data_IF_886096893815
#
_entry.id   IF_886096893815
#
_cell.length_a   1.000
_cell.length_b   1.000
_cell.length_c   1.000
_cell.angle_alpha   90.00
_cell.angle_beta   90.00
_cell.angle_gamma   90.00
#
_symmetry.space_group_name_H-M   'P 1'
#
loop_
_entity.id
_entity.type
_entity.pdbx_description
1 polymer ?
#
# COMPACT_ATOMS: atom_id res chain seq x y z
N UNK A 1 -18.72 16.65 -10.72
CA UNK A 1 -20.17 15.82 -10.69
C UNK A 1 -19.81 13.95 -10.69
N UNK A 2 -19.69 12.90 -9.74
CA UNK A 2 -19.01 11.67 -9.90
C UNK A 2 -19.90 10.82 -10.90
N UNK A 3 -18.71 10.35 -12.06
CA UNK A 3 -19.81 9.23 -12.51
C UNK A 3 -20.62 8.28 -12.14
N UNK A 4 -19.93 7.91 -10.87
CA UNK A 4 -20.42 6.34 -10.72
C UNK A 4 -20.31 6.50 -9.37
N UNK A 5 -21.52 5.49 -8.55
CA UNK A 5 -21.46 5.52 -7.26
C UNK A 5 -20.13 4.28 -6.54
N UNK A 6 -20.29 3.96 -7.32
CA UNK A 6 -19.23 2.43 -6.57
C UNK A 6 -18.14 2.18 -7.55
N UNK A 7 -17.02 2.51 -7.49
CA UNK A 7 -15.89 1.79 -8.27
C UNK A 7 -14.51 0.82 -7.34
N UNK A 8 -14.55 -0.27 -8.10
CA UNK A 8 -13.53 -0.76 -8.02
C UNK A 8 -12.13 -1.18 -8.31
N UNK A 9 -11.18 -1.26 -7.80
CA UNK A 9 -9.64 -1.02 -8.05
C UNK A 9 -9.28 -2.74 -7.43
N UNK A 10 -8.96 -3.65 -8.29
CA UNK A 10 -8.38 -5.14 -7.73
C UNK A 10 -6.34 -5.02 -8.21
N UNK A 11 -5.58 -5.42 -7.53
CA UNK A 11 -4.23 -5.74 -7.40
C UNK A 11 -3.72 -6.68 -6.71
N UNK A 12 -2.51 -6.90 -6.96
CA UNK A 12 -1.44 -7.40 -5.85
C UNK A 12 -0.98 -6.60 -4.67
N UNK A 13 -0.98 -4.89 -4.89
CA UNK A 13 -0.39 -3.94 -4.65
C UNK A 13 0.95 -3.93 -3.67
N UNK A 14 2.19 -5.15 -4.74
CA UNK A 14 3.39 -5.80 -4.15
C UNK A 14 4.54 -5.37 -5.03
N UNK A 15 4.71 -3.71 -4.28
CA UNK A 15 4.28 -2.91 -3.78
C UNK A 15 3.46 -2.09 -4.30
N UNK A 16 2.94 -1.34 -3.46
CA UNK A 16 2.15 -0.17 -3.88
C UNK A 16 3.23 0.40 -4.15
N UNK A 17 2.56 1.43 -5.61
CA UNK A 17 3.44 2.35 -6.51
C UNK A 17 2.60 3.13 -7.47
N UNK A 18 3.57 4.30 -7.84
CA UNK A 18 3.15 5.09 -8.69
C UNK A 18 1.26 4.62 -9.82
N UNK A 19 1.77 3.81 -10.68
CA UNK A 19 0.90 2.84 -11.14
C UNK A 19 -0.57 2.61 -10.86
N UNK A 20 -0.34 2.08 -9.49
CA UNK A 20 -1.28 1.86 -8.58
C UNK A 20 -1.97 3.03 -8.16
N UNK A 21 -1.22 3.83 -7.44
CA UNK A 21 -1.73 5.38 -7.53
C UNK A 21 -2.42 6.16 -8.16
N UNK A 22 -1.90 6.00 -9.22
CA UNK A 22 -2.66 6.83 -10.66
C UNK A 22 -3.55 6.00 -10.80
N UNK A 23 -4.09 5.00 -10.63
CA UNK A 23 -5.41 3.82 -11.04
C UNK A 23 -6.41 4.37 -10.01
N UNK A 24 -5.60 4.66 -8.70
CA UNK A 24 -6.86 4.64 -7.63
C UNK A 24 -7.32 5.86 -7.52
N UNK A 25 -6.26 7.08 -7.81
CA UNK A 25 -6.71 8.46 -8.15
C UNK A 25 -7.95 8.88 -9.34
N UNK A 26 -7.90 8.26 -10.25
CA UNK A 26 -8.56 8.26 -11.16
C UNK A 26 -9.94 7.56 -10.39
N UNK A 27 -10.11 6.39 -10.13
CA UNK A 27 -11.07 6.13 -9.50
C UNK A 27 -11.87 6.85 -8.78
N UNK A 28 -10.66 7.40 -7.89
CA UNK A 28 -11.64 8.72 -6.93
C UNK A 28 -12.30 9.63 -7.88
N UNK A 29 -11.64 9.92 -8.36
CA UNK A 29 -12.31 11.34 -9.10
C UNK A 29 -13.39 10.81 -9.79
N UNK A 30 -13.76 10.06 -10.20
CA UNK A 30 -14.90 9.43 -10.88
C UNK A 30 -16.00 8.91 -9.90
N UNK A 31 -15.61 8.37 -8.67
CA UNK A 31 -16.83 7.66 -7.89
C UNK A 31 -16.84 8.07 -6.67
N UNK A 32 -17.99 8.04 -5.82
CA UNK A 32 -17.97 8.62 -4.93
C UNK A 32 -17.76 7.58 -3.67
N UNK A 33 -17.36 6.66 -4.04
CA UNK A 33 -17.05 5.39 -3.09
C UNK A 33 -15.96 4.44 -4.05
N UNK A 34 -14.63 4.39 -3.37
CA UNK A 34 -13.65 3.31 -4.11
C UNK A 34 -13.45 2.04 -3.30
N UNK A 35 -14.00 0.72 -3.53
CA UNK A 35 -13.31 -0.80 -2.93
C UNK A 35 -12.04 -1.10 -3.67
N UNK A 36 -11.13 -1.01 -2.92
CA UNK A 36 -9.74 -1.47 -3.28
C UNK A 36 -9.74 -3.45 -2.58
N UNK A 37 -9.39 -4.20 -3.43
CA UNK A 37 -9.31 -5.50 -3.06
C UNK A 37 -7.80 -6.18 -3.47
N UNK A 38 -7.27 -6.25 -2.35
CA UNK A 38 -5.58 -6.66 -2.57
C UNK A 38 -5.57 -8.06 -2.16
N UNK A 39 -4.90 -9.31 -3.11
CA UNK A 39 -4.59 -10.59 -2.70
C UNK A 39 -3.67 -11.28 -3.25
N UNK A 40 -3.04 -12.08 -3.23
CA UNK A 40 -2.03 -13.30 -4.02
C UNK A 40 -1.79 -14.28 -3.35
N UNK A 41 -1.83 -15.70 -4.38
CA UNK A 41 -1.69 -16.74 -3.87
C UNK A 41 -0.83 -17.90 -4.79
N UNK A 42 0.48 -17.61 -4.88
CA UNK A 42 0.79 -17.74 -2.79
C UNK A 42 0.97 -16.44 -2.95
N UNK A 43 1.22 -15.69 -1.30
CA UNK A 43 1.57 -14.69 -0.95
C UNK A 43 3.08 -14.36 -1.63
N UNK A 44 3.67 -13.10 -1.82
CA UNK A 44 5.06 -12.84 -1.87
C UNK A 44 5.47 -12.54 -0.77
N UNK A 45 6.71 -12.98 -0.32
CA UNK A 45 7.11 -13.03 0.57
C UNK A 45 7.92 -11.24 0.52
N UNK A 46 7.96 -10.63 1.89
CA UNK A 46 7.99 -9.30 1.85
C UNK A 46 7.64 -7.99 1.41
N UNK A 47 6.04 -8.86 1.02
CA UNK A 47 4.51 -8.05 0.82
C UNK A 47 3.36 -8.19 1.43
N UNK A 48 3.51 -9.27 2.85
CA UNK A 48 2.93 -9.18 3.47
C UNK A 48 1.21 -8.94 3.34
N UNK A 49 0.16 -9.46 3.53
CA UNK A 49 -1.02 -8.91 3.51
C UNK A 49 -1.03 -7.31 5.02
N UNK A 50 -0.81 -7.22 5.90
CA UNK A 50 -0.01 -6.58 6.86
C UNK A 50 0.45 -4.76 6.24
N UNK A 51 1.05 -5.32 5.59
CA UNK A 51 2.03 -4.40 4.92
C UNK A 51 1.35 -4.04 3.78
N UNK A 52 0.33 -4.51 3.02
CA UNK A 52 -0.44 -3.98 1.98
C UNK A 52 -1.57 -3.33 2.29
N UNK A 53 -2.02 -3.81 3.39
CA UNK A 53 -2.82 -3.15 4.02
C UNK A 53 -2.72 -1.81 4.80
N UNK A 54 -1.77 -1.50 5.59
CA UNK A 54 -0.73 -0.47 5.84
C UNK A 54 -0.75 0.48 4.66
N UNK A 55 -0.20 0.38 3.48
CA UNK A 55 0.20 1.40 2.55
C UNK A 55 -0.94 1.82 1.70
N UNK A 56 -2.36 0.98 2.02
CA UNK A 56 -3.53 0.99 1.21
C UNK A 56 -4.29 2.44 2.05
N UNK A 57 -4.40 1.93 3.26
CA UNK A 57 -4.80 2.57 4.24
C UNK A 57 -4.45 3.75 5.07
N UNK A 58 -2.97 4.02 4.70
CA UNK A 58 -2.60 5.33 5.02
C UNK A 58 -2.41 6.41 4.07
N UNK A 59 -2.31 5.86 2.45
CA UNK A 59 -2.05 6.06 1.45
C UNK A 59 -3.53 7.06 0.76
N UNK A 60 -4.43 6.51 1.36
CA UNK A 60 -5.88 5.80 0.52
C UNK A 60 -7.00 5.96 1.24
N UNK A 61 -7.29 6.40 2.70
CA UNK A 61 -8.08 6.14 3.81
C UNK A 61 -9.29 6.49 3.40
N UNK A 62 -9.93 7.10 3.09
CA UNK A 62 -10.84 7.25 2.06
C UNK A 62 -11.66 6.20 1.42
N UNK A 63 -10.91 5.13 0.85
CA UNK A 63 -10.91 4.23 0.32
C UNK A 63 -11.99 2.61 1.36
N UNK A 64 -12.60 2.00 0.66
CA UNK A 64 -12.60 0.77 1.30
C UNK A 64 -11.59 -0.05 0.93
N UNK A 65 -11.04 -0.99 2.21
CA UNK A 65 -9.83 -1.66 1.75
C UNK A 65 -10.15 -3.65 2.20
N UNK A 66 -10.12 -4.13 1.15
CA UNK A 66 -10.17 -5.13 1.47
C UNK A 66 -9.01 -6.08 1.06
N UNK A 67 -7.91 -6.45 2.12
CA UNK A 67 -7.09 -7.00 1.94
C UNK A 67 -6.82 -8.49 2.37
N UNK A 68 -6.63 -9.75 1.28
CA UNK A 68 -7.31 -11.36 2.25
C UNK A 68 -5.96 -11.25 2.82
N UNK A 69 -5.93 -12.13 4.23
CA UNK A 69 -5.28 -12.54 5.04
C UNK A 69 -5.54 -13.82 4.98
N UNK A 70 -4.53 -15.16 5.78
CA UNK A 70 -5.40 -16.41 6.29
C UNK A 70 -6.49 -15.66 7.95
N UNK A 71 -6.23 -14.71 8.34
CA UNK A 71 -7.02 -14.20 9.54
C UNK A 71 -8.36 -14.35 8.75
N UNK A 72 -8.35 -12.93 7.57
CA UNK A 72 -9.47 -12.30 7.14
C UNK A 72 -10.11 -14.14 6.26
N UNK A 73 -9.27 -14.76 5.53
CA UNK A 73 -10.49 -15.70 4.85
C UNK A 73 -10.98 -17.03 6.22
N UNK A 74 -10.14 -16.73 7.13
CA UNK A 74 -11.00 -17.63 8.40
C UNK A 74 -12.20 -17.12 9.23
N UNK A 75 -12.34 -15.74 9.22
CA UNK A 75 -13.14 -15.10 9.95
C UNK A 75 -14.63 -14.82 8.96
N UNK A 76 -14.56 -14.95 7.59
CA UNK A 76 -15.87 -15.23 6.76
C UNK A 76 -15.91 -16.72 6.31
N UNK A 77 -14.97 -17.40 6.39
CA UNK A 77 -15.34 -18.77 5.88
C UNK A 77 -15.16 -18.65 4.35
N UNK A 78 -14.17 -17.78 4.50
CA UNK A 78 -14.11 -17.51 2.65
C UNK A 78 -12.90 -19.01 1.89
N UNK A 79 -12.92 -19.53 1.13
CA UNK A 79 -12.22 -19.98 0.17
C UNK A 79 -10.73 -19.44 -0.27
N UNK A 80 -9.76 -20.06 -0.20
CA UNK A 80 -8.38 -19.61 -0.27
C UNK A 80 -8.59 -19.03 -1.98
N UNK A 81 -7.69 -17.55 -2.65
CA UNK A 81 -8.13 -16.99 -3.60
C UNK A 81 -7.30 -17.72 -4.70
N UNK A 82 -7.88 -17.99 -5.80
CA UNK A 82 -7.29 -18.75 -7.30
C UNK A 82 -5.76 -17.83 -7.03
N UNK A 83 -4.84 -19.08 -7.52
CA UNK A 83 -3.29 -19.09 -7.87
C UNK A 83 -2.91 -17.85 -8.83
N UNK A 84 -1.73 -17.68 -8.31
CA UNK A 84 -1.64 -16.05 -9.46
C UNK A 84 -1.93 -16.67 -11.16
N UNK A 85 -1.54 -17.80 -11.47
CA UNK A 85 -1.29 -18.02 -12.40
C UNK A 85 -2.59 -18.75 -13.13
N UNK A 86 -3.95 -18.97 -12.06
CA UNK A 86 -4.90 -19.17 -12.51
C UNK A 86 -5.85 -18.52 -13.88
N UNK A 87 -6.76 -19.08 -14.20
CA UNK A 87 -7.91 -18.04 -15.30
C UNK A 87 -8.58 -17.08 -14.77
N UNK A 88 -8.14 -16.15 -15.58
CA UNK A 88 -8.64 -14.83 -15.13
C UNK A 88 -10.22 -14.94 -15.01
N UNK A 89 -10.87 -15.72 -15.52
CA UNK A 89 -12.64 -15.78 -14.97
C UNK A 89 -12.56 -16.53 -13.83
N UNK A 90 -11.76 -17.27 -12.98
CA UNK A 90 -11.58 -17.67 -11.64
C UNK A 90 -11.07 -16.21 -11.02
N UNK A 91 -10.69 -15.53 -11.01
CA UNK A 91 -10.11 -13.83 -10.52
C UNK A 91 -11.51 -13.09 -10.50
N UNK A 92 -12.29 -13.39 -11.48
CA UNK A 92 -13.04 -12.34 -11.75
C UNK A 92 -14.37 -12.59 -10.95
N UNK A 93 -14.98 -14.03 -11.10
CA UNK A 93 -16.42 -14.62 -10.41
C UNK A 93 -15.82 -14.73 -8.76
N UNK A 94 -14.73 -14.97 -8.31
CA UNK A 94 -13.45 -14.58 -7.17
C UNK A 94 -14.12 -13.19 -6.08
N UNK A 95 -13.71 -12.52 -7.02
CA UNK A 95 -13.70 -10.84 -6.65
C UNK A 95 -15.01 -10.32 -6.82
N UNK A 96 -16.00 -10.95 -7.35
CA UNK A 96 -17.63 -10.85 -7.75
C UNK A 96 -18.02 -11.58 -6.51
N UNK A 97 -17.84 -12.41 -5.82
CA UNK A 97 -18.10 -13.59 -4.62
C UNK A 97 -17.68 -12.34 -3.64
N UNK A 98 -16.38 -11.71 -3.31
CA UNK A 98 -15.63 -10.75 -2.18
C UNK A 98 -16.72 -9.22 -2.52
N UNK A 99 -17.10 -8.68 -3.38
CA UNK A 99 -17.94 -7.64 -3.77
C UNK A 99 -19.54 -7.95 -2.57
N UNK A 100 -19.54 -8.99 -3.35
CA UNK A 100 -21.23 -9.40 -2.90
C UNK A 100 -21.52 -9.70 -1.79
N UNK A 101 -20.50 -10.83 -0.86
CA UNK A 101 -20.50 -11.33 0.45
C UNK A 101 -19.76 -10.50 1.69
N UNK A 102 -18.85 -9.82 0.83
CA UNK A 102 -17.65 -8.89 2.33
C UNK A 102 -18.01 -8.00 2.00
N UNK A 103 -17.86 -6.98 0.85
CA UNK A 103 -17.70 -5.63 0.62
C UNK A 103 -19.50 -5.29 0.86
N UNK A 104 -19.89 -5.84 0.30
CA UNK A 104 -21.81 -5.99 0.56
C UNK A 104 -21.89 -4.73 -1.22
N UNK A 105 -20.81 -4.81 -1.70
CA UNK A 105 -20.68 -3.41 -2.38
C UNK A 105 -20.53 -3.98 -3.54
N UNK A 106 -21.90 -2.77 -4.93
CA UNK A 106 -21.91 -3.36 -6.28
C UNK A 106 -20.83 -2.97 -7.21
N UNK A 107 -20.19 -2.61 -7.26
CA UNK A 107 -19.56 -2.10 -8.51
C UNK A 107 -20.08 -1.23 -9.64
N UNK A 108 -19.64 -0.19 -10.36
CA UNK A 108 -21.02 0.59 -11.41
C UNK A 108 -19.41 0.58 -12.71
N UNK A 109 -18.11 0.69 -12.07
CA UNK A 109 -17.28 0.55 -12.69
C UNK A 109 -15.75 -0.13 -12.02
N UNK A 110 -14.92 -1.12 -13.13
CA UNK A 110 -14.23 -1.58 -12.66
C UNK A 110 -12.77 -0.83 -13.08
N UNK A 111 -12.17 -0.30 -12.66
CA UNK A 111 -10.80 0.38 -13.20
C UNK A 111 -9.50 -0.15 -13.13
N UNK A 112 -9.18 -0.82 -14.35
CA UNK A 112 -7.93 -1.50 -14.77
C UNK A 112 -6.75 -0.62 -15.82
N UNK A 113 -5.54 -0.59 -15.50
CA UNK A 113 -4.32 -0.29 -15.94
C UNK A 113 -3.86 -1.80 -17.58
N UNK A 114 -4.76 -2.53 -17.59
CA UNK A 114 -4.26 -3.49 -18.49
C UNK A 114 -6.18 -3.69 -19.00
N UNK A 115 -5.29 -4.73 -20.15
CA UNK A 115 -6.39 -5.41 -21.18
C UNK A 115 -7.82 -6.27 -20.96
N UNK A 116 -7.37 -6.63 -19.38
CA UNK A 116 -8.14 -7.77 -19.35
C UNK A 116 -9.74 -7.26 -18.12
N UNK A 117 -9.57 -5.78 -18.16
CA UNK A 117 -10.33 -5.08 -17.61
C UNK A 117 -12.02 -5.57 -18.32
N UNK A 118 -12.32 -5.84 -19.44
CA UNK A 118 -13.11 -5.87 -20.28
C UNK A 118 -13.95 -7.20 -19.85
N UNK A 119 -13.32 -8.37 -19.72
CA UNK A 119 -13.82 -9.61 -19.21
C UNK A 119 -13.83 -9.57 -17.92
N UNK A 120 -13.22 -8.60 -17.02
CA UNK A 120 -14.71 -8.10 -15.63
C UNK A 120 -15.30 -7.49 -15.29
N UNK A 121 -15.24 -5.91 -16.34
CA UNK A 121 -16.39 -5.96 -16.32
C UNK A 121 -17.83 -6.51 -16.71
N UNK A 122 -17.73 -7.37 -18.33
CA UNK A 122 -18.57 -8.31 -18.00
C UNK A 122 -19.18 -9.18 -17.37
N UNK A 123 -18.21 -9.80 -16.47
CA UNK A 123 -18.15 -10.82 -15.21
C UNK A 123 -19.17 -10.54 -14.28
N UNK A 124 -19.07 -9.31 -13.52
CA UNK A 124 -19.62 -8.02 -12.83
C UNK A 124 -20.76 -8.12 -13.03
N UNK A 125 -20.84 -7.40 -14.92
CA UNK A 125 -22.28 -6.92 -15.42
C UNK A 125 -23.48 -8.16 -14.79
N UNK A 126 -23.13 -9.44 -15.35
CA UNK A 126 -23.58 -10.63 -15.28
C UNK A 126 -23.77 -11.14 -14.16
N UNK A 127 -23.14 -11.04 -13.18
CA UNK A 127 -22.99 -11.03 -11.37
C UNK A 127 -24.46 -10.49 -10.83
N UNK A 128 -24.40 -8.75 -10.82
CA UNK A 128 -25.28 -8.23 -10.64
C UNK A 128 -26.22 -7.48 -11.43
N UNK A 129 -26.48 -8.38 -12.57
CA UNK A 129 -27.42 -8.06 -12.97
C UNK A 129 -28.14 -6.58 -13.41
N UNK A 130 -26.62 -6.14 -14.21
CA UNK A 130 -26.62 -4.59 -14.61
C UNK A 130 -25.31 -4.38 -14.89
N UNK A 131 -25.53 -2.90 -15.89
CA UNK A 131 -24.17 -2.49 -16.58
C UNK A 131 -22.80 -2.29 -15.63
N UNK A 132 -21.69 -2.59 -16.00
CA UNK A 132 -20.40 -2.36 -14.93
C UNK A 132 -19.58 -1.51 -15.77
N UNK A 133 -19.14 -0.71 -16.08
CA UNK A 133 -18.67 0.18 -17.04
C UNK A 133 -16.89 -0.22 -16.64
N UNK A 134 -16.15 -0.80 -17.65
CA UNK A 134 -14.51 -0.59 -18.01
C UNK A 134 -14.04 0.73 -18.13
N UNK A 135 -13.38 1.17 -17.19
CA UNK A 135 -12.53 2.49 -17.03
C UNK A 135 -11.11 1.97 -17.10
N UNK A 136 -10.31 2.29 -18.30
CA UNK A 136 -8.83 2.04 -18.69
C UNK A 136 -8.59 2.81 -18.52
N UNK A 137 -7.71 3.24 -17.65
CA UNK A 137 -6.15 3.83 -17.67
C UNK A 137 -4.83 3.60 -18.76
N UNK A 138 -4.70 5.12 -19.58
CA UNK A 138 -3.63 4.18 -20.33
C UNK A 138 -2.59 4.47 -19.64
N UNK A 139 -1.51 3.57 -19.14
CA UNK A 139 -0.50 2.85 -18.97
C UNK A 139 0.25 3.89 -19.62
N UNK A 140 1.70 4.37 -18.50
CA UNK A 140 2.64 5.04 -19.74
C UNK A 140 3.67 3.49 -20.15
N UNK A 141 4.19 3.51 -21.37
CA UNK A 141 4.82 2.11 -21.92
C UNK A 141 6.22 2.57 -21.85
N UNK A 142 7.35 1.98 -21.46
CA UNK A 142 8.30 2.11 -21.05
C UNK A 142 9.31 0.83 -20.19
N UNK A 143 10.55 1.04 -20.34
CA UNK A 143 11.26 0.36 -19.90
C UNK A 143 11.36 1.07 -17.98
N UNK A 144 10.88 2.23 -18.17
CA UNK A 144 10.72 2.98 -17.00
C UNK A 144 9.38 2.90 -16.02
N UNK A 145 8.59 2.26 -16.77
CA UNK A 145 7.22 2.53 -16.46
C UNK A 145 6.93 1.71 -15.34
N UNK A 146 6.25 1.97 -13.71
CA UNK A 146 6.25 1.40 -12.53
C UNK A 146 5.42 0.19 -12.73
N UNK A 147 6.20 -0.82 -12.08
CA UNK A 147 6.04 -2.21 -12.21
C UNK A 147 5.76 -3.40 -11.11
N UNK A 148 5.35 -4.04 -10.28
CA UNK A 148 5.52 -4.75 -9.51
C UNK A 148 6.79 -5.17 -9.18
N UNK A 149 6.44 -5.87 -10.56
CA UNK A 149 7.98 -6.77 -10.71
C UNK A 149 9.50 -6.14 -10.46
N UNK A 150 9.08 -5.19 -11.77
CA UNK A 150 10.69 -4.19 -11.73
C UNK A 150 11.00 -3.96 -10.38
N UNK A 151 10.10 -3.40 -9.99
CA UNK A 151 10.16 -2.80 -8.34
C UNK A 151 10.97 -3.67 -7.46
N UNK A 152 10.43 -4.54 -7.26
CA UNK A 152 10.85 -6.05 -6.74
C UNK A 152 12.55 -6.78 -6.63
N UNK A 153 12.88 -5.88 -7.89
CA UNK A 153 14.02 -6.40 -8.83
C UNK A 153 15.08 -5.76 -8.03
N UNK A 154 14.82 -4.37 -7.65
CA UNK A 154 15.77 -4.11 -6.50
C UNK A 154 15.10 -2.12 -6.01
N UNK A 155 14.10 -2.71 -4.65
CA UNK A 155 13.51 -2.14 -4.21
C UNK A 155 14.13 -0.69 -4.08
N UNK A 156 15.42 -0.73 -3.97
CA UNK A 156 15.85 0.71 -3.58
C UNK A 156 16.18 1.37 -4.43
N UNK A 157 16.76 1.10 -5.72
CA UNK A 157 17.03 1.64 -7.07
C UNK A 157 15.75 2.49 -7.45
N UNK A 158 14.88 1.74 -7.73
CA UNK A 158 13.25 1.93 -7.76
C UNK A 158 12.44 2.75 -6.86
N UNK A 159 13.44 3.04 -5.65
CA UNK A 159 12.64 3.79 -4.78
C UNK A 159 11.71 4.97 -5.48
N UNK A 160 11.61 5.47 -6.22
CA UNK A 160 10.91 6.96 -6.58
C UNK A 160 10.11 6.71 -7.64
N UNK A 161 9.69 4.94 -7.78
CA UNK A 161 8.23 4.89 -8.33
C UNK A 161 7.50 4.47 -6.91
N UNK A 162 7.64 4.30 -5.99
CA UNK A 162 6.89 4.79 -4.39
C UNK A 162 6.74 5.96 -3.84
N UNK A 163 5.78 6.07 -3.16
CA UNK A 163 5.29 7.16 -2.34
C UNK A 163 6.75 6.50 -0.99
N UNK A 164 7.00 8.09 -0.05
CA UNK A 164 7.54 7.49 0.78
C UNK A 164 7.12 6.82 1.98
N UNK A 165 6.00 7.18 2.28
CA UNK A 165 5.15 5.89 2.94
C UNK A 165 5.58 4.23 3.15
N UNK A 166 5.30 4.26 1.86
CA UNK A 166 5.83 2.78 1.27
C UNK A 166 7.35 2.40 0.68
N UNK A 167 7.88 3.53 0.83
CA UNK A 167 9.47 2.94 0.67
C UNK A 167 10.26 2.73 2.11
N UNK A 168 9.89 3.33 3.35
CA UNK A 168 10.15 3.44 4.32
C UNK A 168 10.16 2.59 4.93
N UNK A 169 8.83 1.17 4.22
CA UNK A 169 9.00 -0.15 5.24
C UNK A 169 9.81 -1.17 4.77
N UNK A 170 10.66 -0.97 3.82
CA UNK A 170 11.87 -0.91 3.03
C UNK A 170 13.31 -0.79 3.57
N UNK A 171 13.25 -0.09 4.68
CA UNK A 171 14.81 0.58 4.87
C UNK A 171 14.80 0.28 6.15
N UNK A 172 15.67 -0.36 6.31
CA UNK A 172 16.23 -1.34 7.73
C UNK A 172 16.72 0.32 8.64
N UNK A 173 16.29 0.27 9.54
CA UNK A 173 16.65 1.27 10.82
C UNK A 173 17.60 0.63 12.06
N UNK A 174 18.69 1.20 12.41
CA UNK A 174 19.61 0.96 13.10
C UNK A 174 19.22 2.26 14.66
N UNK A 175 18.76 1.58 15.61
CA UNK A 175 18.88 2.45 16.88
C UNK A 175 19.85 2.10 17.86
N UNK A 176 20.85 2.95 18.71
CA UNK A 176 21.63 2.28 18.94
C UNK A 176 21.12 3.16 20.55
N UNK A 177 20.65 2.04 21.52
CA UNK A 177 20.18 2.46 22.60
C UNK A 177 21.55 2.31 24.16
N UNK A 178 20.98 3.11 25.18
CA UNK A 178 22.15 2.72 26.46
C UNK A 178 22.00 3.99 27.26
N UNK A 179 22.52 3.87 28.19
CA UNK A 179 22.66 4.95 28.90
C UNK A 179 23.76 6.49 29.02
N UNK A 180 23.36 7.71 29.34
CA UNK A 180 23.59 8.66 29.26
C UNK A 180 25.31 8.75 29.17
N UNK A 181 26.26 9.26 27.94
CA UNK A 181 27.60 9.62 28.03
C UNK A 181 28.35 8.26 27.82
N UNK A 182 27.61 7.44 26.95
CA UNK A 182 27.92 6.21 26.84
C UNK A 182 28.68 5.87 25.15
N UNK A 183 28.62 6.97 24.23
CA UNK A 183 28.96 7.02 23.37
C UNK A 183 28.46 6.80 22.24
N UNK A 184 26.94 6.34 22.62
CA UNK A 184 25.91 6.13 21.31
C UNK A 184 26.25 6.72 20.56
N UNK A 185 25.90 8.00 20.29
CA UNK A 185 25.80 9.06 18.87
C UNK A 185 27.25 9.63 18.30
N UNK A 186 28.32 8.77 19.01
CA UNK A 186 30.02 9.21 18.52
C UNK A 186 29.44 7.69 17.52
N UNK A 187 29.69 6.16 18.12
CA UNK A 187 29.17 5.12 17.34
C UNK A 187 27.96 5.28 16.05
N UNK A 188 27.04 6.05 16.43
CA UNK A 188 26.20 6.34 15.16
C UNK A 188 26.53 7.04 14.09
N UNK A 189 27.32 7.89 14.22
CA UNK A 189 27.84 8.51 13.54
C UNK A 189 29.11 7.62 12.46
N UNK A 190 29.46 7.37 13.65
CA UNK A 190 30.81 6.68 12.48
C UNK A 190 29.95 5.43 11.59
N UNK A 191 29.38 4.70 11.89
CA UNK A 191 28.48 3.35 11.47
C UNK A 191 27.87 4.25 10.11
N UNK A 192 27.15 5.07 10.00
CA UNK A 192 26.55 6.51 9.15
C UNK A 192 28.25 6.36 8.30
N UNK A 193 29.00 7.32 8.77
CA UNK A 193 30.06 7.34 7.25
C UNK A 193 30.45 5.95 7.08
N UNK A 194 30.92 5.02 7.79
CA UNK A 194 31.30 3.59 7.59
C UNK A 194 30.23 3.15 6.57
N UNK A 195 29.58 3.22 6.55
CA UNK A 195 28.30 2.49 6.00
C UNK A 195 27.60 3.19 4.53
N UNK A 196 27.85 4.54 4.35
CA UNK A 196 27.31 5.76 3.80
C UNK A 196 25.92 5.64 3.72
N UNK A 197 25.87 5.65 5.06
CA UNK A 197 23.76 5.69 5.19
C UNK A 197 23.51 6.56 5.84
N UNK A 198 22.35 7.42 5.49
CA UNK A 198 22.02 8.87 6.17
C UNK A 198 22.30 8.16 8.08
N UNK A 199 22.50 9.75 8.80
CA UNK A 199 22.74 9.80 10.27
C UNK A 199 21.09 10.27 10.87
N UNK A 200 20.24 9.97 11.52
CA UNK A 200 19.18 10.69 12.27
C UNK A 200 19.92 11.09 13.86
N UNK A 201 19.67 12.15 13.73
CA UNK A 201 20.20 13.32 15.08
C UNK A 201 19.45 12.91 16.27
N UNK A 202 19.99 12.94 17.72
CA UNK A 202 18.73 12.38 18.52
C UNK A 202 17.99 14.04 19.06
N UNK A 203 16.77 14.31 18.39
CA UNK A 203 16.23 15.16 17.85
C UNK A 203 15.71 15.48 19.89
N UNK A 204 15.78 14.50 20.79
CA UNK A 204 15.57 15.06 22.64
C UNK A 204 16.79 15.89 23.16
N UNK A 205 17.36 15.72 22.19
CA UNK A 205 18.95 16.33 22.50
C UNK A 205 18.57 17.92 22.23
N UNK A 206 18.79 18.27 21.05
CA UNK A 206 18.45 19.84 20.82
C UNK A 206 17.50 20.52 21.19
N UNK A 207 15.92 19.47 21.68
CA UNK A 207 15.08 19.98 22.10
C UNK A 207 14.81 20.16 23.82
N UNK A 208 16.07 19.46 24.37
CA UNK A 208 16.80 19.75 25.69
C UNK A 208 17.31 21.17 25.55
N UNK A 209 17.84 21.44 24.60
CA UNK A 209 18.77 22.27 24.72
C UNK A 209 18.14 23.79 24.36
N UNK A 210 17.31 23.40 23.75
CA UNK A 210 16.16 24.99 23.20
C UNK A 210 15.69 25.35 24.41
N UNK A 211 15.18 24.19 25.06
CA UNK A 211 14.64 24.38 26.91
C UNK A 211 15.07 24.85 27.62
N UNK A 212 16.53 25.28 27.49
CA UNK A 212 17.41 25.55 28.84
C UNK A 212 17.35 23.93 29.59
N UNK A 213 16.98 23.15 29.58
CA UNK A 213 17.07 21.92 30.37
C UNK A 213 16.09 21.41 30.93
N UNK A 214 15.01 22.15 30.68
CA UNK A 214 13.67 21.52 31.34
C UNK A 214 12.74 21.01 30.30
N UNK A 215 12.24 20.30 30.55
CA UNK A 215 11.33 19.19 30.31
C UNK A 215 10.12 18.70 30.59
N UNK A 216 8.68 19.09 29.88
CA UNK A 216 7.53 18.64 31.06
C UNK A 216 7.54 17.63 30.09
N UNK A 217 5.95 16.67 30.37
CA UNK A 217 5.47 15.63 29.41
C UNK A 217 4.62 15.38 28.28
N UNK A 218 5.09 17.16 27.91
CA UNK A 218 4.44 17.20 26.57
C UNK A 218 5.42 17.49 25.69
N UNK A 219 6.39 18.30 26.36
CA UNK A 219 8.27 18.12 25.45
C UNK A 219 8.23 16.53 25.16
N UNK A 220 8.33 15.33 26.46
CA UNK A 220 8.62 14.34 26.14
C UNK A 220 7.63 13.34 24.89
N UNK A 221 6.00 13.66 24.74
CA UNK A 221 5.42 13.09 23.82
C UNK A 221 5.89 13.81 22.19
N UNK A 222 6.56 15.25 22.43
CA UNK A 222 6.95 15.80 20.94
C UNK A 222 8.42 15.39 21.05
N UNK A 223 9.34 15.15 21.56
CA UNK A 223 10.37 14.55 21.18
C UNK A 223 10.26 12.90 20.42
N UNK A 224 9.33 12.07 20.90
CA UNK A 224 9.16 11.26 20.66
C UNK A 224 8.33 10.71 19.12
N UNK A 225 7.64 11.45 19.00
CA UNK A 225 7.02 12.00 17.64
C UNK A 225 7.75 12.56 16.43
N UNK A 226 8.92 13.38 17.01
CA UNK A 226 9.60 13.67 16.34
C UNK A 226 11.08 12.95 15.70
N UNK A 227 11.04 12.06 16.54
CA UNK A 227 12.36 11.07 16.56
C UNK A 227 12.45 10.08 15.52
N UNK A 228 10.51 9.72 15.03
CA UNK A 228 10.44 8.56 14.25
C UNK A 228 10.39 9.24 12.89
#
# INVERSE_FOLDING_TARGET
>A
MTLYANGLVVGKFAPLHAGHEALINTALEQCETVCIISYSSPEIRGYEPEKRLNWLTTRFPQCRHLVLSPHVLAAYGLAPPPPNDADDDLHRHYVATLCEDILHCQPEAVFTAEDYGDGFAAVLSQRFGRPVAHVRLQRQRGPEAPSGTLIRSDVHRYRKMMSPEVYRSFVFRICLLGGESTGKSTLAKALAQTLNVPYVAEYGREHWEAKNGILDREDLLHIAREQV
#
